data_IF_635091066102
#
_entry.id   IF_635091066102
#
_cell.length_a   1.000
_cell.length_b   1.000
_cell.length_c   1.000
_cell.angle_alpha   90.00
_cell.angle_beta   90.00
_cell.angle_gamma   90.00
#
_symmetry.space_group_name_H-M   'P 1'
#
loop_
_entity.id
_entity.type
_entity.pdbx_description
1 polymer ?
#
# COMPACT_ATOMS: atom_id res chain seq x y z
N UNK A 1 -16.08 9.37 -15.11
CA UNK A 1 -15.10 9.46 -14.46
C UNK A 1 -15.33 8.82 -12.99
N UNK A 2 -14.31 7.40 -12.83
CA UNK A 2 -14.83 6.52 -11.74
C UNK A 2 -13.44 6.74 -10.65
N UNK A 3 -14.39 7.05 -9.52
CA UNK A 3 -13.75 7.15 -8.34
C UNK A 3 -13.98 6.39 -7.21
N UNK A 4 -13.04 5.64 -6.78
CA UNK A 4 -12.92 4.27 -5.95
C UNK A 4 -12.35 5.00 -4.68
N UNK A 5 -13.01 4.37 -3.24
CA UNK A 5 -12.52 3.94 -2.34
C UNK A 5 -12.12 2.43 -1.85
N UNK A 6 -11.29 2.21 -1.48
CA UNK A 6 -11.10 1.05 -1.16
C UNK A 6 -10.15 1.05 0.13
N UNK A 7 -10.72 0.29 1.05
CA UNK A 7 -9.87 -0.41 2.72
C UNK A 7 -9.38 -1.86 2.32
N UNK A 8 -8.14 -2.11 2.39
CA UNK A 8 -7.46 -3.52 2.13
C UNK A 8 -6.53 -3.29 3.70
N UNK A 9 -6.64 -4.81 4.06
CA UNK A 9 -5.92 -5.31 5.16
C UNK A 9 -4.14 -5.62 4.52
N UNK A 10 -3.46 -4.85 5.15
CA UNK A 10 -2.36 -5.04 4.85
C UNK A 10 -1.78 -7.04 4.44
N UNK A 11 -2.08 -7.69 5.16
CA UNK A 11 -1.96 -9.23 4.70
C UNK A 11 -2.44 -9.22 3.31
N UNK A 12 -3.49 -8.53 2.81
CA UNK A 12 -3.80 -8.71 1.44
C UNK A 12 -3.44 -8.42 0.61
N UNK A 13 -1.86 -7.38 0.87
CA UNK A 13 -1.14 -6.93 -0.39
C UNK A 13 0.18 -6.91 0.17
N UNK A 14 1.08 -7.16 1.55
CA UNK A 14 1.83 -7.15 1.74
C UNK A 14 3.00 -8.54 0.87
N UNK A 15 1.79 -9.18 0.12
CA UNK A 15 2.95 -10.53 -1.14
C UNK A 15 3.48 -11.69 -0.60
N UNK A 16 3.02 -11.98 0.69
CA UNK A 16 3.34 -12.82 1.69
C UNK A 16 2.32 -14.09 0.84
N UNK A 17 0.96 -13.86 0.76
CA UNK A 17 0.02 -14.86 0.15
C UNK A 17 -0.27 -14.37 -1.11
N UNK A 18 0.38 -15.92 -2.27
CA UNK A 18 0.40 -15.38 -3.59
C UNK A 18 -1.55 -14.90 -4.33
N UNK A 19 -2.14 -15.23 -3.87
CA UNK A 19 -3.76 -15.47 -3.70
C UNK A 19 -4.38 -14.27 -3.65
N UNK A 20 -3.80 -13.67 -2.59
CA UNK A 20 -3.88 -12.26 -2.23
C UNK A 20 -3.92 -11.21 -3.33
N UNK A 21 -2.16 -11.15 -4.05
CA UNK A 21 -1.60 -10.86 -5.01
C UNK A 21 -2.59 -11.01 -6.16
N UNK A 22 -2.84 -12.30 -6.52
CA UNK A 22 -3.75 -12.12 -7.37
C UNK A 22 -4.90 -11.63 -7.54
N UNK A 23 -5.72 -11.65 -6.51
CA UNK A 23 -6.87 -10.97 -6.44
C UNK A 23 -6.98 -9.72 -6.81
N UNK A 24 -5.67 -8.63 -5.86
CA UNK A 24 -5.40 -7.36 -5.90
C UNK A 24 -5.15 -7.26 -7.95
N UNK A 25 -4.47 -8.22 -7.96
CA UNK A 25 -4.10 -7.89 -9.60
C UNK A 25 -5.38 -7.94 -10.67
N UNK A 26 -6.53 -8.58 -10.41
CA UNK A 26 -7.51 -9.03 -11.11
C UNK A 26 -8.54 -7.95 -10.77
N UNK A 27 -8.14 -6.93 -9.70
CA UNK A 27 -9.12 -6.10 -9.26
C UNK A 27 -8.87 -4.84 -10.00
N UNK A 28 -7.77 -4.42 -10.30
CA UNK A 28 -7.25 -3.52 -10.73
C UNK A 28 -6.92 -4.15 -12.30
N UNK A 29 -7.43 -5.11 -13.06
CA UNK A 29 -7.22 -5.50 -14.36
C UNK A 29 -9.05 -5.08 -14.51
N UNK A 30 -9.75 -5.27 -14.11
CA UNK A 30 -11.16 -4.49 -13.87
C UNK A 30 -11.29 -3.09 -14.06
N UNK A 31 -10.21 -2.13 -13.74
CA UNK A 31 -10.45 -0.94 -13.45
C UNK A 31 -9.45 -0.34 -14.47
N UNK A 32 -8.52 -0.87 -15.10
CA UNK A 32 -7.40 -0.30 -15.53
C UNK A 32 -7.91 0.75 -16.52
N UNK A 33 -9.01 0.69 -17.41
CA UNK A 33 -8.72 1.83 -18.36
C UNK A 33 -9.88 2.86 -17.90
N UNK A 34 -11.25 2.36 -16.96
CA UNK A 34 -11.54 3.64 -16.56
C UNK A 34 -11.41 4.17 -14.94
N UNK A 35 -10.56 3.76 -14.39
CA UNK A 35 -10.65 4.86 -12.96
C UNK A 35 -9.64 5.57 -12.91
N UNK A 36 -9.80 6.67 -12.44
CA UNK A 36 -9.34 7.87 -12.69
C UNK A 36 -8.79 8.26 -11.14
N UNK A 37 -9.65 8.07 -10.10
CA UNK A 37 -8.86 8.06 -8.85
C UNK A 37 -9.49 7.02 -7.87
N UNK A 38 -8.40 7.11 -7.27
CA UNK A 38 -8.10 5.62 -5.84
C UNK A 38 -8.34 6.11 -4.78
N UNK A 39 -8.52 6.11 -3.42
CA UNK A 39 -8.68 6.50 -2.18
C UNK A 39 -8.14 5.00 -1.71
N UNK A 40 -7.41 4.49 -1.12
CA UNK A 40 -6.42 2.69 -0.81
C UNK A 40 -6.46 3.64 0.55
N UNK A 41 -7.29 3.43 1.31
CA UNK A 41 -7.00 2.83 2.91
C UNK A 41 -6.17 1.35 2.96
N UNK A 42 -5.02 1.46 3.69
CA UNK A 42 -4.23 0.22 3.97
C UNK A 42 -4.56 0.21 5.47
N UNK A 43 -4.88 -1.28 6.05
CA UNK A 43 -5.46 -1.13 7.38
C UNK A 43 -4.33 -2.57 7.76
N UNK A 44 -3.16 -1.51 9.14
CA UNK A 44 -2.27 -2.58 9.56
C UNK A 44 -2.67 -2.09 10.89
N UNK A 45 -3.60 -3.02 11.98
CA UNK A 45 -3.81 -3.39 12.99
C UNK A 45 -3.37 -5.03 13.38
N UNK A 46 -2.72 -4.77 14.34
CA UNK A 46 -2.71 -5.91 14.88
C UNK A 46 -3.45 -6.44 15.91
N UNK A 47 -4.33 -7.27 14.90
CA UNK A 47 -5.30 -8.34 16.19
C UNK A 47 -5.95 -7.47 17.35
N UNK A 48 -6.90 -7.31 17.25
CA UNK A 48 -8.00 -6.73 18.75
C UNK A 48 -8.56 -7.95 18.83
N UNK A 49 -8.18 -8.88 18.17
CA UNK A 49 -8.67 -10.59 18.29
C UNK A 49 -7.52 -11.60 18.85
N UNK A 50 -6.30 -11.07 18.74
CA UNK A 50 -5.36 -12.66 19.62
C UNK A 50 -5.19 -12.52 20.65
N UNK A 51 -6.51 -12.79 21.69
CA UNK A 51 -6.77 -12.72 23.11
C UNK A 51 -6.46 -14.27 23.61
N UNK A 52 -6.32 -15.11 22.21
CA UNK A 52 -6.58 -16.38 22.15
C UNK A 52 -5.32 -17.70 21.89
N UNK A 53 -4.34 -18.13 22.55
CA UNK A 53 -3.38 -18.97 22.11
C UNK A 53 -1.88 -18.12 22.60
N UNK A 54 -1.31 -18.59 23.83
CA UNK A 54 -0.20 -18.04 23.87
C UNK A 54 1.21 -18.78 22.69
N UNK A 55 1.82 -18.10 22.77
CA UNK A 55 3.36 -18.06 21.82
C UNK A 55 4.09 -16.96 21.31
N UNK A 56 5.81 -16.84 21.52
CA UNK A 56 6.50 -15.18 21.63
C UNK A 56 6.37 -15.28 20.31
N UNK A 57 5.68 -15.65 18.91
CA UNK A 57 6.43 -15.29 17.71
C UNK A 57 5.48 -14.28 17.20
N UNK A 58 4.28 -13.55 17.96
CA UNK A 58 3.90 -12.72 17.18
C UNK A 58 4.45 -11.29 16.56
N UNK A 59 5.55 -10.82 17.65
CA UNK A 59 5.78 -9.06 17.36
C UNK A 59 6.93 -9.26 15.66
N UNK A 60 7.71 -10.54 15.81
CA UNK A 60 8.54 -10.51 14.87
C UNK A 60 7.83 -10.70 13.43
N UNK A 61 6.66 -11.78 13.37
CA UNK A 61 5.86 -11.48 12.25
C UNK A 61 5.15 -10.14 11.68
N UNK A 62 5.00 -9.77 12.78
CA UNK A 62 4.30 -7.83 12.78
C UNK A 62 5.31 -6.90 12.03
N UNK A 63 6.77 -7.12 12.38
CA UNK A 63 7.67 -6.30 11.74
C UNK A 63 7.99 -6.56 10.90
N UNK A 64 7.67 -8.17 10.26
CA UNK A 64 8.23 -8.56 8.71
C UNK A 64 7.13 -8.37 7.37
N UNK A 65 5.70 -7.86 8.32
CA UNK A 65 4.65 -7.80 7.11
C UNK A 65 4.65 -6.24 6.98
N UNK A 66 5.21 -5.53 8.05
CA UNK A 66 5.22 -4.07 8.13
C UNK A 66 6.31 -3.84 7.25
N UNK A 67 7.64 -4.58 7.72
CA UNK A 67 8.68 -3.98 6.58
C UNK A 67 8.52 -4.80 5.31
N UNK A 68 7.61 -5.82 4.88
CA UNK A 68 6.96 -5.87 3.14
C UNK A 68 6.67 -4.81 2.59
N UNK A 69 6.00 -3.76 3.14
CA UNK A 69 5.23 -2.26 2.68
C UNK A 69 6.38 -1.52 3.07
N UNK A 70 7.01 -1.38 3.81
CA UNK A 70 7.74 -0.21 4.82
C UNK A 70 9.07 -0.36 5.16
N UNK A 71 10.35 -0.02 4.15
CA UNK A 71 11.58 0.11 4.97
C UNK A 71 11.55 0.48 6.51
N UNK A 72 12.48 -0.06 6.99
CA UNK A 72 13.03 0.66 8.09
C UNK A 72 13.75 2.12 7.46
N UNK A 73 13.25 3.22 8.29
CA UNK A 73 14.36 4.44 8.30
C UNK A 73 15.69 3.76 8.44
N UNK A 74 16.69 4.48 7.07
CA UNK A 74 17.91 4.46 7.20
C UNK A 74 18.53 2.75 5.68
N UNK A 75 17.48 2.53 5.67
CA UNK A 75 17.43 1.50 4.74
C UNK A 75 18.00 2.27 2.84
N UNK A 76 18.74 3.40 2.77
CA UNK A 76 19.16 4.22 1.79
C UNK A 76 19.69 3.45 1.13
N UNK A 77 18.87 3.05 -0.37
CA UNK A 77 19.66 2.30 -1.45
C UNK A 77 18.98 0.86 -1.80
N UNK A 78 17.91 0.33 -1.43
CA UNK A 78 17.34 -1.48 -1.79
C UNK A 78 15.86 -0.43 -2.10
N UNK A 79 16.38 -0.95 -3.30
CA UNK A 79 14.86 -0.86 -4.28
C UNK A 79 14.21 -1.75 -4.15
N UNK A 80 13.04 -1.27 -2.90
CA UNK A 80 12.20 -1.90 -2.38
C UNK A 80 10.87 -2.24 -3.19
N UNK A 81 10.83 -2.98 -4.18
CA UNK A 81 10.17 -3.22 -5.45
C UNK A 81 8.83 -3.97 -4.85
N UNK A 82 7.63 -3.29 -4.45
CA UNK A 82 6.51 -3.64 -3.58
C UNK A 82 5.76 -4.90 -4.88
N UNK A 83 5.47 -5.91 -4.82
CA UNK A 83 4.96 -6.70 -6.13
C UNK A 83 3.59 -6.00 -6.05
N UNK A 84 2.60 -5.55 -5.19
CA UNK A 84 1.51 -4.71 -5.26
C UNK A 84 1.24 -3.88 -6.10
N UNK A 85 2.65 -3.05 -6.13
CA UNK A 85 2.35 -1.66 -6.75
C UNK A 85 2.82 -2.09 -8.43
N UNK A 86 3.22 -3.12 -8.47
CA UNK A 86 3.94 -3.74 -9.85
C UNK A 86 2.53 -4.31 -10.52
N UNK A 87 2.23 -5.12 -9.94
CA UNK A 87 1.06 -6.36 -10.48
C UNK A 87 -0.34 -5.59 -10.80
N UNK A 88 -0.18 -4.27 -9.58
CA UNK A 88 -1.82 -3.70 -9.80
C UNK A 88 -1.78 -1.66 -10.10
N UNK A 89 -1.19 -1.21 -9.22
CA UNK A 89 -1.53 0.13 -9.15
C UNK A 89 -0.66 0.91 -10.38
N UNK A 90 0.68 0.08 -11.36
CA UNK A 90 1.16 0.51 -12.16
C UNK A 90 -0.20 -0.19 -13.33
N UNK A 91 -0.78 -1.11 -13.62
CA UNK A 91 -1.72 -1.20 -14.81
C UNK A 91 -2.78 -0.63 -14.87
N UNK A 92 -3.24 0.66 -13.53
CA UNK A 92 -4.25 1.51 -13.95
C UNK A 92 -4.10 2.92 -14.65
N UNK A 93 -4.13 2.65 -15.77
CA UNK A 93 -3.42 2.99 -16.95
C UNK A 93 -4.53 4.48 -16.68
N UNK A 94 -5.45 4.73 -16.49
CA UNK A 94 -6.56 5.88 -16.60
C UNK A 94 -6.08 6.29 -15.15
N UNK A 95 -5.24 6.02 -13.97
CA UNK A 95 -5.25 6.62 -13.21
C UNK A 95 -4.67 8.30 -12.95
N UNK A 96 -5.38 9.19 -12.41
CA UNK A 96 -4.72 10.34 -12.28
C UNK A 96 -4.79 11.20 -10.79
N UNK A 97 -5.47 10.29 -9.91
CA UNK A 97 -5.57 10.85 -8.67
C UNK A 97 -5.25 9.21 -7.25
N UNK A 98 -4.15 9.34 -6.35
CA UNK A 98 -4.02 8.19 -5.86
C UNK A 98 -4.01 9.08 -4.28
N UNK A 99 -5.26 9.05 -3.86
CA UNK A 99 -4.92 9.15 -2.01
C UNK A 99 -4.63 8.31 -1.27
N UNK A 100 -3.60 7.79 -0.60
CA UNK A 100 -3.17 6.29 -0.13
C UNK A 100 -3.01 7.19 1.58
N UNK A 101 -3.96 6.05 2.78
CA UNK A 101 -3.92 6.14 3.70
C UNK A 101 -3.60 5.13 4.87
N UNK A 102 -2.30 5.06 5.35
CA UNK A 102 -1.95 4.30 6.08
C UNK A 102 -2.73 4.05 7.92
N UNK A 103 -4.06 3.39 7.78
CA UNK A 103 -4.14 2.90 9.19
C UNK A 103 -3.52 1.85 10.14
N UNK A 104 -2.25 2.19 10.80
CA UNK A 104 -1.31 1.20 11.57
C UNK A 104 -1.03 2.32 13.14
N UNK A 105 -1.16 1.88 13.96
CA UNK A 105 -0.09 2.35 15.45
C UNK A 105 1.05 2.20 15.36
N UNK A 106 1.80 1.45 14.74
CA UNK A 106 3.08 1.19 14.55
C UNK A 106 4.33 1.99 13.53
N UNK A 107 3.59 2.84 13.29
CA UNK A 107 4.52 4.04 12.33
C UNK A 107 3.97 5.30 12.83
N UNK A 108 4.92 6.08 13.32
CA UNK A 108 4.82 7.35 13.75
C UNK A 108 4.42 8.02 12.45
N UNK A 109 3.97 9.40 12.72
CA UNK A 109 3.21 10.43 11.13
C UNK A 109 4.58 10.83 10.62
N UNK A 110 5.61 10.42 10.74
CA UNK A 110 6.97 10.71 10.08
C UNK A 110 7.05 9.67 9.12
N UNK A 111 7.16 8.61 9.70
CA UNK A 111 7.59 7.25 9.40
C UNK A 111 6.28 6.93 8.09
N UNK A 112 5.25 7.28 8.59
CA UNK A 112 3.88 7.50 7.16
C UNK A 112 4.08 8.17 5.79
N UNK A 113 5.01 9.69 5.89
CA UNK A 113 5.26 10.02 5.10
C UNK A 113 6.16 10.42 4.55
N UNK A 114 7.23 9.51 5.25
CA UNK A 114 8.54 8.79 4.21
C UNK A 114 7.89 7.99 3.90
N UNK A 115 7.23 6.95 3.92
CA UNK A 115 6.90 5.94 3.02
C UNK A 115 5.98 6.69 1.68
N UNK A 116 5.20 7.40 2.45
CA UNK A 116 4.21 7.71 1.11
C UNK A 116 5.12 9.10 0.14
N UNK A 117 6.48 9.58 0.70
CA UNK A 117 7.32 10.00 -0.23
C UNK A 117 7.63 8.83 -1.35
N UNK A 118 8.15 7.79 -0.76
CA UNK A 118 8.93 6.47 -1.21
C UNK A 118 7.62 6.17 -2.34
N UNK A 119 6.18 5.59 -1.99
CA UNK A 119 5.19 5.36 -2.76
C UNK A 119 5.13 5.93 -3.88
N UNK A 120 5.39 7.44 -4.12
CA UNK A 120 5.49 8.43 -4.88
C UNK A 120 6.61 8.43 -6.15
N UNK A 121 7.71 7.59 -5.11
CA UNK A 121 9.19 8.03 -6.11
C UNK A 121 8.88 6.09 -7.31
N UNK A 122 8.16 5.36 -6.52
CA UNK A 122 7.93 4.05 -7.23
C UNK A 122 6.89 3.92 -8.23
N UNK A 123 5.86 5.37 -8.14
CA UNK A 123 4.80 4.79 -9.10
C UNK A 123 5.34 5.77 -10.47
N UNK A 124 6.41 7.16 -9.87
CA UNK A 124 6.64 8.20 -11.32
C UNK A 124 7.73 7.36 -11.58
N UNK A 125 8.57 6.44 -11.19
CA UNK A 125 9.47 5.69 -12.25
C UNK A 125 8.77 4.12 -13.02
N UNK A 126 7.79 3.94 -12.61
CA UNK A 126 6.99 3.16 -13.21
C UNK A 126 5.68 3.18 -14.66
N UNK A 127 5.38 4.74 -14.71
CA UNK A 127 4.81 4.93 -15.82
C UNK A 127 5.63 5.23 -16.84
N UNK A 128 6.35 4.63 -17.04
CA UNK A 128 7.39 4.86 -18.17
C UNK A 128 6.35 4.81 -19.94
N UNK A 129 5.69 6.13 -20.00
CA UNK A 129 4.99 6.47 -21.56
C UNK A 129 4.02 7.73 -21.16
N UNK A 130 4.88 9.15 -21.05
CA UNK A 130 3.40 10.25 -20.88
C UNK A 130 2.18 10.47 -20.59
N UNK A 131 2.19 9.25 -18.92
CA UNK A 131 0.63 9.17 -18.54
C UNK A 131 1.34 10.74 -17.67
N UNK A 132 0.08 11.65 -18.00
CA UNK A 132 -0.26 13.04 -17.03
C UNK A 132 0.41 12.11 -15.66
N UNK A 133 0.57 13.36 -14.64
CA UNK A 133 1.11 12.85 -13.43
C UNK A 133 0.39 12.45 -12.39
N UNK A 134 0.52 11.47 -11.91
CA UNK A 134 -0.55 10.70 -10.84
C UNK A 134 -0.20 11.82 -9.60
N UNK A 135 -1.37 12.54 -9.39
CA UNK A 135 -1.29 13.01 -8.33
C UNK A 135 -1.76 12.10 -6.67
N UNK A 136 -0.58 12.15 -6.35
CA UNK A 136 -0.11 11.09 -5.04
C UNK A 136 -0.88 12.24 -3.98
N UNK A 137 -1.40 11.75 -3.02
CA UNK A 137 -1.91 12.73 -1.82
C UNK A 137 -1.82 11.77 -0.53
N UNK A 138 -1.16 11.99 0.42
CA UNK A 138 -1.32 10.86 1.70
C UNK A 138 -1.92 11.81 2.70
N UNK A 139 -3.30 10.76 2.80
CA UNK A 139 -4.33 11.21 3.95
C UNK A 139 -4.10 10.86 5.39
N UNK A 140 -3.45 11.56 6.10
CA UNK A 140 -3.59 11.70 7.54
C UNK A 140 -4.79 11.61 8.24
N UNK A 141 -5.08 9.97 8.57
CA UNK A 141 -6.25 9.87 9.97
C UNK A 141 -6.11 10.55 10.46
N UNK A 142 -7.43 11.20 10.75
CA UNK A 142 -7.79 11.95 11.62
C UNK A 142 -7.90 10.65 12.93
N UNK A 143 -7.11 10.72 14.04
CA UNK A 143 -7.31 10.04 14.98
C UNK A 143 -8.33 10.76 15.62
N UNK A 144 -9.55 10.35 15.79
CA UNK A 144 -10.82 10.55 16.60
C UNK A 144 -10.54 10.24 18.03
#
# INVERSE_FOLDING_TARGET
MTYVRLEIPLEDIDGSNKLHLANWEALCEKWAFGLRGLRLTIVHLPNLMTLSSGGGDSAEKRGASLAAICPAPGAEGSRVNYPWIDAGLKKLEALRRLEVELKTTMLTDNQKLDWCEGLKGMLSRGLQGGKEDVEIACVRAKVN
#
